data_IF_885910640741
#
_entry.id   IF_885910640741
#
_cell.length_a   1.000
_cell.length_b   1.000
_cell.length_c   1.000
_cell.angle_alpha   90.00
_cell.angle_beta   90.00
_cell.angle_gamma   90.00
#
_symmetry.space_group_name_H-M   'P 1'
#
loop_
_entity.id
_entity.type
_entity.pdbx_description
1 polymer ?
#
# COMPACT_ATOMS: atom_id res chain seq x y z
N UNK A 1 41.97 5.72 16.52
CA UNK A 1 43.26 6.55 16.87
C UNK A 1 42.87 7.35 18.11
N UNK A 2 44.40 7.67 18.94
CA UNK A 2 44.27 8.33 20.05
C UNK A 2 43.51 9.99 19.67
N UNK A 3 42.57 10.13 20.68
CA UNK A 3 41.76 11.86 20.59
C UNK A 3 42.91 12.85 20.77
N UNK A 4 44.13 12.88 21.05
CA UNK A 4 44.86 13.88 20.57
C UNK A 4 45.33 14.45 18.99
N UNK A 5 44.73 13.21 18.19
CA UNK A 5 44.31 13.72 16.75
C UNK A 5 43.34 14.28 16.36
N UNK A 6 42.54 14.77 16.93
CA UNK A 6 41.29 15.70 17.02
C UNK A 6 41.62 17.02 17.07
N UNK A 7 42.43 17.36 17.91
CA UNK A 7 43.00 18.58 18.14
C UNK A 7 43.81 19.55 16.55
N UNK A 8 43.14 20.37 16.03
CA UNK A 8 43.88 21.36 15.29
C UNK A 8 45.16 22.05 16.11
N UNK A 9 46.42 21.45 14.85
CA UNK A 9 47.79 21.97 15.21
C UNK A 9 47.57 23.81 15.12
N UNK A 10 46.99 24.12 14.55
CA UNK A 10 46.54 25.20 13.70
C UNK A 10 45.83 26.58 15.48
N UNK A 11 46.55 27.58 15.71
CA UNK A 11 46.37 28.48 16.84
C UNK A 11 44.79 29.00 16.71
N UNK A 12 44.45 29.70 15.56
CA UNK A 12 43.30 30.20 15.64
C UNK A 12 42.35 29.65 16.11
N UNK A 13 42.16 28.31 15.04
CA UNK A 13 40.96 27.35 14.79
C UNK A 13 40.78 26.25 16.43
N UNK A 14 42.24 26.20 17.23
CA UNK A 14 42.30 25.72 18.47
C UNK A 14 41.36 26.88 19.32
N UNK A 15 41.54 28.03 19.58
CA UNK A 15 41.30 28.93 19.96
C UNK A 15 39.80 28.87 19.67
N UNK A 16 39.02 29.02 18.34
CA UNK A 16 37.70 28.93 18.33
C UNK A 16 37.15 27.87 18.84
N UNK A 17 37.69 26.79 18.46
CA UNK A 17 37.06 25.75 19.15
C UNK A 17 36.90 25.53 20.94
N UNK A 18 37.84 25.48 21.27
CA UNK A 18 38.16 26.21 22.87
C UNK A 18 36.76 27.58 23.75
N UNK A 19 36.85 28.29 22.74
CA UNK A 19 35.84 29.48 23.00
C UNK A 19 34.83 28.79 22.54
N UNK A 20 34.19 27.98 21.49
CA UNK A 20 33.21 27.28 21.23
C UNK A 20 32.38 26.12 22.61
N UNK A 21 33.60 25.53 23.23
CA UNK A 21 33.45 24.75 24.04
C UNK A 21 32.81 25.38 25.90
N UNK A 22 33.81 26.73 25.68
CA UNK A 22 33.34 27.67 26.87
C UNK A 22 31.97 28.02 26.49
N UNK A 23 31.44 28.00 25.25
CA UNK A 23 29.96 28.95 25.06
C UNK A 23 28.93 27.77 25.17
N UNK A 24 29.06 26.82 25.59
CA UNK A 24 27.96 25.34 25.50
C UNK A 24 27.61 24.94 24.74
N UNK A 25 28.07 25.48 23.21
CA UNK A 25 27.73 24.87 21.96
C UNK A 25 27.82 24.00 21.64
N UNK A 26 27.45 22.43 21.74
CA UNK A 26 28.17 21.51 21.20
C UNK A 26 28.58 21.48 20.10
N UNK A 27 30.18 20.83 19.45
CA UNK A 27 30.58 20.53 18.14
C UNK A 27 29.70 19.55 17.19
N UNK A 28 29.31 19.74 16.07
CA UNK A 28 29.24 19.14 15.63
C UNK A 28 27.42 18.07 15.74
N UNK A 29 26.72 19.02 15.91
CA UNK A 29 25.26 18.62 15.49
C UNK A 29 25.13 17.74 14.01
N UNK A 30 25.64 16.57 13.86
CA UNK A 30 24.68 15.68 12.70
C UNK A 30 24.22 16.36 11.96
N UNK A 31 24.68 17.07 10.89
CA UNK A 31 23.23 17.39 10.08
C UNK A 31 22.80 16.52 9.89
N UNK A 32 21.86 16.03 9.86
CA UNK A 32 20.70 15.06 9.54
C UNK A 32 20.59 15.12 7.99
N UNK A 33 21.09 13.52 7.76
CA UNK A 33 21.48 13.23 6.30
C UNK A 33 20.14 13.74 5.62
N UNK A 34 20.04 14.67 5.18
CA UNK A 34 18.44 15.16 4.10
C UNK A 34 18.72 14.21 3.37
N UNK A 35 18.33 12.92 3.64
CA UNK A 35 18.15 11.48 2.41
C UNK A 35 17.35 12.53 1.41
N UNK A 36 17.52 12.64 0.46
CA UNK A 36 16.41 13.13 -0.81
C UNK A 36 15.58 12.36 -0.97
N UNK A 37 14.34 12.40 -1.20
CA UNK A 37 13.07 11.73 -0.74
C UNK A 37 13.03 10.81 -2.12
N UNK A 38 13.16 9.59 -1.93
CA UNK A 38 12.81 8.39 -2.77
C UNK A 38 11.65 8.84 -3.62
N UNK A 39 12.04 8.94 -5.01
CA UNK A 39 11.04 9.07 -5.89
C UNK A 39 9.69 7.96 -5.87
N UNK A 40 8.31 8.65 -6.27
CA UNK A 40 7.73 7.59 -5.87
C UNK A 40 7.15 6.47 -6.15
N UNK A 41 7.88 6.11 -7.50
CA UNK A 41 7.88 4.83 -8.40
C UNK A 41 8.95 3.73 -7.52
N UNK A 42 9.95 4.01 -7.33
CA UNK A 42 11.26 3.91 -6.37
C UNK A 42 10.67 3.18 -4.88
N UNK A 43 9.89 3.95 -4.46
CA UNK A 43 9.13 3.37 -3.10
C UNK A 43 8.59 1.80 -2.63
N UNK A 44 9.03 1.00 -1.97
CA UNK A 44 8.20 0.09 -1.66
C UNK A 44 6.95 0.31 -1.68
N UNK A 45 6.34 -1.14 -1.16
CA UNK A 45 5.31 -0.83 -0.52
C UNK A 45 4.83 -0.25 1.00
N UNK A 46 6.02 -0.88 1.64
CA UNK A 46 5.90 -0.52 3.07
C UNK A 46 6.89 0.72 3.23
N UNK A 47 7.46 1.31 2.33
CA UNK A 47 8.02 3.04 2.08
C UNK A 47 6.78 3.78 2.38
N UNK A 48 6.24 3.10 0.97
CA UNK A 48 4.83 4.15 0.75
C UNK A 48 4.30 4.02 1.65
N UNK A 49 3.62 3.10 2.30
CA UNK A 49 3.04 3.03 3.31
C UNK A 49 3.08 3.89 4.85
N UNK A 50 4.58 4.21 4.96
CA UNK A 50 5.22 4.60 6.29
C UNK A 50 6.20 6.08 6.59
N UNK A 51 6.58 6.17 5.14
CA UNK A 51 7.06 7.46 4.84
C UNK A 51 5.86 8.58 4.98
N UNK A 52 6.91 9.57 5.81
CA UNK A 52 5.52 10.95 6.15
C UNK A 52 5.03 11.65 5.10
N UNK A 53 6.12 11.76 3.62
CA UNK A 53 6.30 12.53 2.59
C UNK A 53 5.07 11.49 1.68
N UNK A 54 4.74 10.31 1.98
CA UNK A 54 3.64 9.35 1.48
C UNK A 54 2.06 9.09 2.35
N UNK A 55 2.24 7.84 2.98
CA UNK A 55 0.57 7.95 3.70
C UNK A 55 1.07 8.05 4.60
N UNK A 56 2.60 7.84 5.33
CA UNK A 56 3.28 8.38 7.19
C UNK A 56 2.39 7.05 8.27
N UNK A 57 2.55 6.11 7.60
CA UNK A 57 1.77 5.16 8.15
C UNK A 57 2.26 4.35 9.43
N UNK A 58 2.05 3.80 10.67
CA UNK A 58 3.48 2.81 11.23
C UNK A 58 2.56 1.72 11.41
N UNK A 59 3.40 0.91 11.21
CA UNK A 59 2.62 -0.63 11.42
C UNK A 59 3.48 -1.44 13.07
N UNK A 60 3.87 -0.42 13.53
CA UNK A 60 4.38 -0.64 15.19
C UNK A 60 3.56 -1.76 16.07
N UNK A 61 1.90 -1.25 15.95
CA UNK A 61 0.79 -1.62 17.09
C UNK A 61 0.49 -2.75 15.71
N UNK A 62 0.68 -2.83 14.30
CA UNK A 62 -0.08 -4.17 13.70
C UNK A 62 0.98 -4.77 12.79
N UNK A 63 2.38 -5.44 13.12
CA UNK A 63 3.19 -6.28 12.14
C UNK A 63 2.66 -7.25 11.37
N UNK A 64 1.05 -7.47 11.79
CA UNK A 64 1.08 -8.55 10.65
C UNK A 64 0.32 -8.21 9.49
N UNK A 65 0.06 -7.02 9.44
CA UNK A 65 -0.45 -5.89 8.41
C UNK A 65 1.12 -6.22 7.27
N UNK A 66 2.03 -5.36 7.83
CA UNK A 66 3.20 -5.35 7.40
C UNK A 66 4.00 -6.47 6.93
N UNK A 67 3.47 -7.48 7.23
CA UNK A 67 4.16 -9.01 6.47
C UNK A 67 3.35 -9.06 5.84
N UNK A 68 1.92 -8.88 5.32
CA UNK A 68 1.35 -9.71 4.50
C UNK A 68 1.88 -8.57 3.07
N UNK A 69 1.93 -7.30 3.52
CA UNK A 69 2.26 -6.56 2.39
C UNK A 69 3.76 -6.95 1.52
N UNK A 70 4.87 -7.40 2.55
CA UNK A 70 6.17 -7.68 2.26
C UNK A 70 5.78 -8.63 1.54
N UNK A 71 4.92 -9.86 2.12
CA UNK A 71 4.43 -11.60 1.10
C UNK A 71 3.99 -10.93 -0.17
N UNK A 72 2.97 -10.20 -0.44
CA UNK A 72 2.65 -9.70 -1.40
C UNK A 72 3.92 -9.23 -2.72
N UNK A 73 4.35 -8.47 -1.87
CA UNK A 73 5.46 -7.20 -2.88
C UNK A 73 6.85 -8.27 -3.03
N UNK A 74 6.78 -9.64 -2.82
CA UNK A 74 8.32 -10.11 -2.33
C UNK A 74 9.06 -9.75 -1.39
N UNK A 75 9.09 -8.74 -0.69
CA UNK A 75 10.29 -8.09 0.32
C UNK A 75 11.02 -9.17 1.12
N UNK A 76 12.41 -8.72 1.62
CA UNK A 76 12.54 -9.60 2.57
C UNK A 76 11.91 -9.60 4.09
N UNK A 77 11.74 -10.54 4.95
CA UNK A 77 11.35 -10.27 5.75
C UNK A 77 12.45 -10.77 6.96
N UNK A 78 12.29 -10.29 8.54
CA UNK A 78 13.44 -10.72 9.49
C UNK A 78 13.13 -11.49 10.18
N UNK A 79 13.84 -12.27 10.97
CA UNK A 79 13.25 -12.94 12.14
C UNK A 79 11.78 -13.26 12.87
N UNK A 80 11.50 -11.62 13.37
CA UNK A 80 10.69 -11.76 13.89
C UNK A 80 9.09 -11.75 13.18
N UNK A 81 9.22 -11.12 11.62
CA UNK A 81 8.32 -11.33 10.51
C UNK A 81 8.27 -12.27 10.33
N UNK A 82 9.57 -13.57 10.34
CA UNK A 82 9.10 -14.65 9.69
C UNK A 82 8.13 -15.53 10.56
N UNK A 83 8.55 -15.61 11.67
CA UNK A 83 7.78 -16.08 13.09
C UNK A 83 6.04 -15.62 12.95
N UNK A 84 5.87 -14.57 12.55
CA UNK A 84 4.56 -13.96 12.26
C UNK A 84 3.93 -14.44 10.66
N UNK A 85 4.79 -14.99 9.68
CA UNK A 85 4.59 -15.27 8.56
C UNK A 85 3.87 -16.66 9.02
N UNK A 86 5.11 -17.06 9.52
CA UNK A 86 4.61 -18.93 9.43
C UNK A 86 3.38 -19.19 10.21
N UNK A 87 2.88 -18.18 11.34
CA UNK A 87 1.76 -18.07 12.16
C UNK A 87 0.46 -18.05 11.35
N UNK A 88 0.37 -17.10 10.44
CA UNK A 88 -1.23 -16.53 9.17
C UNK A 88 -0.84 -17.86 8.41
N UNK A 89 0.27 -18.68 7.96
CA UNK A 89 0.11 -19.11 6.64
C UNK A 89 0.12 -20.87 7.34
N UNK A 90 0.22 -20.94 8.65
CA UNK A 90 0.17 -22.48 9.21
C UNK A 90 1.30 -22.75 8.97
N UNK A 91 2.63 -22.26 8.56
CA UNK A 91 3.75 -22.84 8.01
C UNK A 91 3.68 -23.84 6.62
N UNK A 92 2.83 -23.89 5.66
CA UNK A 92 2.45 -24.66 4.80
C UNK A 92 3.70 -24.31 3.68
N UNK A 93 4.19 -23.36 3.35
CA UNK A 93 5.14 -23.29 2.60
C UNK A 93 6.10 -22.25 3.35
N UNK A 94 7.29 -22.13 2.95
CA UNK A 94 8.36 -21.55 3.02
C UNK A 94 8.00 -20.17 2.07
N UNK A 95 8.78 -19.01 2.78
CA UNK A 95 8.96 -17.56 2.06
C UNK A 95 9.82 -17.85 1.13
N UNK A 96 9.63 -17.34 -0.03
CA UNK A 96 10.74 -16.72 -1.40
C UNK A 96 10.98 -15.59 -1.46
N UNK A 97 11.69 -14.51 -0.92
CA UNK A 97 11.47 -13.40 -1.26
C UNK A 97 12.35 -13.13 -2.45
N UNK A 98 11.95 -11.74 -3.17
CA UNK A 98 12.13 -11.20 -4.17
C UNK A 98 11.24 -11.50 -5.42
N UNK A 99 10.41 -12.87 -4.73
CA UNK A 99 9.32 -13.17 -5.50
C UNK A 99 8.00 -12.63 -5.18
N UNK A 100 7.33 -11.44 -5.93
CA UNK A 100 6.29 -10.39 -6.10
C UNK A 100 5.02 -11.81 -6.54
N UNK A 101 4.00 -11.70 -5.84
CA UNK A 101 2.71 -12.70 -5.89
C UNK A 101 1.46 -11.83 -6.47
N UNK A 102 1.04 -12.12 -7.47
CA UNK A 102 0.06 -11.64 -8.43
C UNK A 102 -1.62 -11.43 -7.42
N UNK A 103 -1.44 -12.89 -7.17
CA UNK A 103 -2.75 -13.31 -5.89
C UNK A 103 -2.68 -13.43 -4.28
N UNK A 104 -3.61 -12.71 -3.61
CA UNK A 104 -3.70 -12.93 -2.13
C UNK A 104 -4.73 -13.17 -2.01
N UNK A 105 -5.16 -14.42 -1.16
CA UNK A 105 -6.57 -14.92 -0.02
C UNK A 105 -5.91 -14.97 1.15
N UNK A 106 -6.64 -13.34 1.81
CA UNK A 106 -6.54 -13.18 2.94
C UNK A 106 -7.99 -13.35 4.10
N UNK A 107 -7.67 -14.77 4.81
CA UNK A 107 -9.05 -15.10 5.57
C UNK A 107 -8.30 -14.26 6.73
N UNK A 108 -8.91 -13.61 7.12
CA UNK A 108 -8.96 -12.83 8.35
C UNK A 108 -10.17 -12.41 9.05
N UNK A 109 -9.85 -11.74 10.38
CA UNK A 109 -11.26 -11.86 11.65
C UNK A 109 -11.48 -10.33 11.45
N UNK A 110 -12.41 -9.99 11.94
CA UNK A 110 -12.86 -8.86 12.00
C UNK A 110 -11.97 -7.92 13.25
N UNK A 111 -12.32 -6.45 12.45
CA UNK A 111 -11.22 -5.70 12.93
C UNK A 111 -9.68 -6.01 12.54
N UNK A 112 -9.16 -6.93 12.09
CA UNK A 112 -8.19 -7.13 12.01
C UNK A 112 -7.35 -5.81 10.50
N UNK A 113 -8.20 -5.00 10.18
CA UNK A 113 -7.31 -3.95 9.31
C UNK A 113 -7.87 -4.08 8.20
N UNK A 114 -8.14 -5.36 7.17
CA UNK A 114 -8.86 -5.37 5.65
C UNK A 114 -8.59 -4.31 5.11
N UNK A 115 -9.47 -3.14 5.61
CA UNK A 115 -9.86 -2.37 4.52
C UNK A 115 -8.54 -1.42 4.75
N UNK A 116 -7.75 -1.23 5.43
CA UNK A 116 -6.23 -0.35 5.35
C UNK A 116 -5.59 -1.01 4.24
N UNK A 117 -5.36 -2.83 4.77
CA UNK A 117 -4.41 -3.18 3.47
C UNK A 117 -5.00 -2.66 2.06
N UNK A 118 -6.55 -3.08 1.72
CA UNK A 118 -6.88 -2.71 0.93
C UNK A 118 -6.92 -1.56 0.33
N UNK A 119 -6.76 -0.49 0.94
CA UNK A 119 -6.50 0.75 0.42
C UNK A 119 -5.27 1.33 0.47
N UNK A 120 -3.97 0.68 1.12
CA UNK A 120 -2.42 0.78 0.43
C UNK A 120 -2.47 0.12 -0.73
N UNK A 121 -2.75 -1.20 -0.67
CA UNK A 121 -2.27 -1.88 -2.07
C UNK A 121 -3.03 -1.02 -3.03
N UNK A 122 -4.56 -0.19 -3.27
CA UNK A 122 -5.01 0.27 -4.30
C UNK A 122 -4.34 1.88 -4.34
N UNK A 123 -4.07 2.60 -3.50
CA UNK A 123 -3.28 3.65 -3.43
C UNK A 123 -1.75 3.05 -4.28
N UNK A 124 -1.14 2.32 -3.96
CA UNK A 124 0.59 1.94 -4.43
C UNK A 124 -0.14 1.27 -5.70
N UNK A 125 -0.72 0.56 -5.97
CA UNK A 125 -1.35 0.23 -7.54
C UNK A 125 -1.58 1.04 -8.37
N UNK A 126 -2.45 2.43 -7.79
CA UNK A 126 -2.80 3.14 -9.01
C UNK A 126 -1.81 4.14 -8.77
N UNK A 127 -0.77 4.72 -8.23
CA UNK A 127 0.32 5.43 -8.30
C UNK A 127 1.56 4.93 -8.87
N UNK A 128 1.46 4.15 -9.28
CA UNK A 128 2.36 3.35 -10.61
C UNK A 128 2.81 3.34 -12.11
N UNK A 129 3.95 4.04 -12.13
CA UNK A 129 3.56 4.59 -14.26
C UNK A 129 3.65 3.38 -14.91
N UNK A 130 3.84 2.01 -14.09
CA UNK A 130 4.07 1.00 -14.88
C UNK A 130 2.71 0.65 -16.26
N UNK A 131 1.38 0.84 -15.75
CA UNK A 131 0.37 0.47 -16.28
C UNK A 131 0.06 0.90 -17.31
N UNK A 132 0.73 2.36 -17.56
CA UNK A 132 0.51 3.54 -18.85
C UNK A 132 0.63 3.15 -19.86
N UNK A 133 1.69 1.74 -19.92
CA UNK A 133 2.03 1.22 -21.74
C UNK A 133 1.28 0.38 -22.28
N UNK A 134 0.07 0.06 -21.10
CA UNK A 134 -1.06 -1.11 -21.93
C UNK A 134 -2.27 -0.83 -21.65
N UNK A 135 -2.16 1.24 -21.81
CA UNK A 135 -3.37 1.49 -21.84
C UNK A 135 -3.67 2.43 -23.21
N UNK A 136 -4.81 2.94 -23.42
CA UNK A 136 -5.08 3.30 -25.27
C UNK A 136 -4.72 4.84 -24.28
N UNK A 137 -4.18 5.78 -25.75
CA UNK A 137 -4.37 7.44 -25.04
C UNK A 137 -5.70 7.50 -25.04
N UNK A 138 -5.89 8.37 -23.75
CA UNK A 138 -6.85 9.07 -23.40
C UNK A 138 -7.76 7.74 -22.42
N UNK A 139 -7.16 6.48 -22.26
CA UNK A 139 -7.43 5.68 -21.43
C UNK A 139 -7.64 5.52 -20.16
N UNK A 140 -8.20 5.53 -19.35
CA UNK A 140 -7.90 5.44 -17.64
C UNK A 140 -7.46 3.62 -17.24
N UNK A 141 -6.74 3.66 -16.22
CA UNK A 141 -6.47 2.10 -15.30
C UNK A 141 -7.39 2.30 -14.30
N UNK A 142 -8.27 1.02 -13.75
CA UNK A 142 -8.86 1.27 -12.41
C UNK A 142 -8.22 -0.20 -11.81
N UNK A 143 -8.21 0.44 -10.43
CA UNK A 143 -8.41 0.06 -9.70
C UNK A 143 -9.88 -0.34 -8.66
N UNK A 144 -9.96 -1.36 -8.81
CA UNK A 144 -11.78 -1.59 -8.41
C UNK A 144 -11.26 -2.63 -7.11
N UNK A 145 -12.41 -2.17 -6.18
CA UNK A 145 -12.66 -2.26 -4.74
C UNK A 145 -14.09 -2.68 -4.62
N UNK A 146 -14.37 -4.56 -4.66
CA UNK A 146 -15.60 -4.78 -4.59
C UNK A 146 -15.89 -5.03 -3.37
N UNK A 147 -16.79 -4.50 -3.52
CA UNK A 147 -17.71 -5.07 -1.51
C UNK A 147 -18.92 -5.39 -1.27
N UNK A 148 -19.42 -5.99 -0.66
CA UNK A 148 -20.88 -6.55 -0.68
C UNK A 148 -21.86 -5.42 -0.34
N UNK A 149 -21.79 -4.57 0.08
CA UNK A 149 -22.53 -3.42 0.31
C UNK A 149 -21.80 -2.27 -0.75
N UNK A 150 -22.66 -1.34 -1.20
CA UNK A 150 -22.26 0.24 -1.44
C UNK A 150 -21.55 1.03 -0.89
N UNK A 151 -22.26 1.38 1.09
CA UNK A 151 -21.91 2.36 1.90
C UNK A 151 -20.93 1.17 2.50
N UNK A 152 -19.83 0.38 2.32
CA UNK A 152 -19.01 -0.39 2.64
C UNK A 152 -17.84 0.25 1.56
N UNK A 153 -18.38 0.17 0.44
CA UNK A 153 -17.37 0.23 -0.57
C UNK A 153 -17.11 1.86 -0.86
N UNK A 154 -17.84 2.61 -0.18
CA UNK A 154 -17.44 4.48 0.40
C UNK A 154 -16.93 4.74 1.27
N UNK A 155 -16.45 3.97 2.19
CA UNK A 155 -15.54 3.78 3.10
C UNK A 155 -14.29 3.62 3.22
N UNK A 156 -13.90 2.54 1.52
CA UNK A 156 -12.79 2.53 1.57
C UNK A 156 -12.09 3.44 0.84
N UNK A 157 -13.01 4.19 0.09
CA UNK A 157 -12.70 5.06 -1.08
C UNK A 157 -12.49 6.09 -0.40
N UNK A 158 -13.46 7.03 0.25
CA UNK A 158 -13.62 8.09 0.77
C UNK A 158 -13.31 8.21 1.93
N UNK A 159 -13.25 7.49 2.66
CA UNK A 159 -12.91 7.21 4.57
C UNK A 159 -11.08 7.12 4.06
N UNK A 160 -11.32 6.36 3.76
CA UNK A 160 -9.80 5.63 3.25
C UNK A 160 -8.42 6.40 2.74
N UNK A 161 -8.76 6.01 1.47
CA UNK A 161 -8.04 6.39 0.09
C UNK A 161 -7.86 7.48 -0.08
N UNK A 162 -9.01 8.38 0.33
CA UNK A 162 -8.69 10.26 -0.11
C UNK A 162 -8.39 10.79 1.09
N UNK A 163 -8.69 10.50 2.18
CA UNK A 163 -7.88 11.34 3.79
C UNK A 163 -6.55 10.90 3.78
N UNK A 164 -6.24 9.42 3.42
CA UNK A 164 -4.70 9.36 3.54
C UNK A 164 -3.74 9.70 2.42
N UNK A 165 -4.37 10.09 0.78
CA UNK A 165 -4.03 10.92 -0.12
C UNK A 165 -3.62 12.70 0.30
N UNK A 166 -4.76 13.09 0.67
CA UNK A 166 -4.93 14.74 1.18
C UNK A 166 -3.93 15.03 2.49
N UNK A 167 -3.78 14.45 3.35
CA UNK A 167 -2.55 14.37 3.98
C UNK A 167 -1.06 14.19 3.62
N UNK A 168 -1.09 13.40 2.38
CA UNK A 168 -0.01 13.59 2.13
C UNK A 168 0.97 14.41 1.26
N UNK A 169 2.33 14.96 1.39
CA UNK A 169 2.69 16.09 0.81
C UNK A 169 3.13 15.48 -0.83
N UNK A 170 3.54 14.43 -1.43
CA UNK A 170 3.86 13.77 -2.54
C UNK A 170 2.22 13.75 -3.28
N UNK A 171 1.40 12.83 -2.49
CA UNK A 171 0.09 12.01 -3.08
C UNK A 171 -1.23 13.22 -3.64
N UNK A 172 -1.58 14.34 -2.57
CA UNK A 172 -2.22 15.12 -2.47
C UNK A 172 -2.35 15.79 -3.80
N UNK A 173 -1.29 15.80 -4.57
CA UNK A 173 -1.45 16.49 -6.09
C UNK A 173 -1.77 15.87 -7.18
N UNK A 174 -1.89 14.57 -6.82
CA UNK A 174 -2.15 13.78 -7.44
C UNK A 174 -3.40 13.04 -7.82
N UNK A 175 -4.35 13.93 -6.92
CA UNK A 175 -6.16 14.21 -7.15
C UNK A 175 -6.39 15.19 -7.64
N UNK A 176 -7.29 14.53 -8.91
CA UNK A 176 -7.85 15.15 -9.95
C UNK A 176 -9.25 15.63 -9.26
N UNK A 177 -10.03 14.56 -8.53
CA UNK A 177 -11.44 15.01 -8.51
C UNK A 177 -12.18 13.23 -7.50
N UNK A 178 -13.32 13.32 -6.77
CA UNK A 178 -13.36 12.35 -6.00
C UNK A 178 -15.06 12.83 -5.99
N UNK A 179 -15.46 11.10 -6.29
CA UNK A 179 -16.63 11.41 -5.19
C UNK A 179 -16.63 10.15 -4.16
N UNK A 180 -18.02 9.87 -3.97
CA UNK A 180 -17.68 8.64 -2.79
C UNK A 180 -17.83 7.44 -2.77
N UNK A 181 -17.76 7.37 -4.23
CA UNK A 181 -17.81 5.83 -4.56
C UNK A 181 -16.50 5.66 -5.88
N UNK A 182 -15.83 6.61 -6.48
CA UNK A 182 -14.35 7.21 -7.13
C UNK A 182 -13.36 8.00 -6.62
N UNK A 183 -12.00 7.28 -7.16
CA UNK A 183 -11.10 8.98 -6.82
C UNK A 183 -10.80 8.74 -7.76
N UNK A 184 -10.37 10.25 -8.75
CA UNK A 184 -9.37 10.10 -9.76
C UNK A 184 -8.84 11.17 -10.06
N UNK A 185 -7.07 10.06 -10.78
CA UNK A 185 -6.21 10.83 -10.58
C UNK A 185 -5.76 11.32 -11.32
N UNK A 186 -4.83 12.43 -11.67
CA UNK A 186 -4.01 12.91 -12.43
C UNK A 186 -3.24 11.88 -13.55
N UNK A 187 -3.04 11.02 -13.36
CA UNK A 187 -2.14 10.00 -13.77
C UNK A 187 -3.06 9.12 -14.57
N UNK A 188 -4.27 9.40 -15.43
CA UNK A 188 -5.06 8.70 -15.86
C UNK A 188 -5.30 7.57 -15.09
N UNK A 189 -5.47 7.35 -13.91
CA UNK A 189 -5.56 6.18 -12.79
C UNK A 189 -6.47 6.54 -11.85
N UNK A 190 -7.93 5.70 -11.83
CA UNK A 190 -9.04 5.59 -11.00
C UNK A 190 -8.95 4.53 -9.79
N UNK A 191 -9.52 4.74 -8.77
CA UNK A 191 -9.59 3.92 -8.15
C UNK A 191 -11.51 4.13 -7.55
N UNK A 192 -11.75 2.71 -8.21
CA UNK A 192 -13.16 2.11 -7.89
C UNK A 192 -14.24 1.46 -7.34
N UNK A 193 -15.24 1.82 -6.50
CA UNK A 193 -15.51 1.19 -5.17
C UNK A 193 -16.94 0.61 -5.68
N UNK A 194 -17.39 -0.50 -5.86
CA UNK A 194 -18.41 -1.12 -6.37
C UNK A 194 -18.86 -2.08 -5.44
N UNK A 195 -20.48 -2.30 -5.69
CA UNK A 195 -21.00 -3.37 -4.55
C UNK A 195 -21.52 -4.52 -5.61
N UNK A 196 -21.04 -5.56 -5.30
CA UNK A 196 -21.39 -6.93 -5.60
C UNK A 196 -22.23 -7.49 -6.47
N UNK A 197 -23.16 -6.29 -6.57
CA UNK A 197 -24.29 -6.68 -7.41
C UNK A 197 -24.20 -5.88 -9.02
N UNK A 198 -22.96 -5.15 -9.11
CA UNK A 198 -23.39 -4.26 -9.89
C UNK A 198 -22.32 -5.08 -11.21
N UNK A 199 -23.03 -4.28 -12.71
CA UNK A 199 -22.20 -4.64 -13.94
C UNK A 199 -20.87 -4.12 -14.01
N UNK A 200 -20.75 -2.61 -13.75
CA UNK A 200 -20.23 -1.35 -13.99
C UNK A 200 -18.87 -1.79 -14.28
N UNK A 201 -18.16 -2.60 -13.48
CA UNK A 201 -16.68 -2.85 -13.25
C UNK A 201 -16.17 -3.84 -14.79
N UNK A 202 -17.76 -4.36 -15.58
CA UNK A 202 -16.83 -5.76 -16.21
C UNK A 202 -16.33 -5.33 -17.99
N UNK A 203 -16.43 -3.80 -18.23
CA UNK A 203 -16.02 -3.28 -19.01
C UNK A 203 -14.50 -2.06 -19.06
N UNK A 204 -14.04 -2.57 -17.62
CA UNK A 204 -13.11 -1.51 -17.31
C UNK A 204 -11.42 -2.17 -17.54
N UNK A 205 -10.78 -1.36 -17.44
CA UNK A 205 -9.24 -1.56 -17.56
C UNK A 205 -8.67 -1.48 -16.04
N UNK A 206 -8.98 -3.53 -15.38
CA UNK A 206 -8.11 -3.27 -14.31
C UNK A 206 -7.27 -3.72 -13.80
N UNK A 207 -6.10 -2.49 -13.78
CA UNK A 207 -5.14 -2.70 -13.07
C UNK A 207 -4.74 -3.13 -12.01
N UNK A 208 -5.96 -3.50 -10.94
CA UNK A 208 -5.71 -4.58 -9.52
C UNK A 208 -7.20 -4.57 -9.37
N UNK A 209 -7.93 -5.47 -9.01
CA UNK A 209 -8.93 -5.99 -8.31
C UNK A 209 -8.48 -6.50 -6.64
N UNK A 210 -10.01 -5.71 -6.24
CA UNK A 210 -9.79 -6.08 -4.70
C UNK A 210 -10.95 -6.31 -3.98
N UNK A 211 -11.38 -7.99 -3.95
CA UNK A 211 -12.51 -8.34 -3.08
C UNK A 211 -12.77 -8.07 -1.75
N UNK A 212 -13.60 -7.32 -1.14
CA UNK A 212 -13.41 -7.13 0.21
C UNK A 212 -14.71 -7.86 0.73
N UNK A 213 -14.69 -8.30 1.32
CA UNK A 213 -15.97 -9.55 2.06
C UNK A 213 -16.06 -10.54 0.78
N UNK A 214 -15.60 -11.13 -0.37
CA UNK A 214 -15.97 -11.88 -0.98
C UNK A 214 -17.03 -13.21 -0.47
N UNK A 215 -16.65 -13.90 0.77
CA UNK A 215 -17.06 -15.06 1.02
C UNK A 215 -18.75 -14.50 1.82
N UNK A 216 -18.54 -13.09 1.84
CA UNK A 216 -20.62 -12.82 2.17
C UNK A 216 -20.67 -11.68 0.69
N UNK A 217 -20.47 -12.19 -0.49
CA UNK A 217 -20.92 -11.86 -1.79
C UNK A 217 -22.17 -12.48 -2.21
N UNK A 218 -23.10 -11.93 -1.80
CA UNK A 218 -24.34 -12.54 -2.02
C UNK A 218 -25.46 -11.00 -2.95
N UNK A 219 -26.28 -12.43 -4.06
CA UNK A 219 -26.89 -10.96 -4.81
C UNK A 219 -28.22 -12.05 -4.71
N UNK A 220 -29.25 -11.33 -4.68
CA UNK A 220 -31.02 -11.78 -4.29
C UNK A 220 -30.80 -12.73 -3.53
N UNK A 221 -29.83 -12.93 -2.25
CA UNK A 221 -30.08 -14.17 -1.40
C UNK A 221 -29.04 -15.48 -1.89
N UNK A 222 -28.32 -15.04 -3.64
CA UNK A 222 -27.48 -16.43 -3.68
C UNK A 222 -25.97 -15.86 -3.83
N UNK A 223 -25.54 -16.77 -3.56
CA UNK A 223 -23.63 -16.57 -3.89
C UNK A 223 -23.49 -16.12 -4.97
N UNK A 224 -23.00 -14.96 -4.65
CA UNK A 224 -22.37 -14.08 -6.41
C UNK A 224 -20.74 -14.23 -6.10
N UNK A 225 -19.95 -14.91 -5.73
CA UNK A 225 -18.49 -14.90 -5.77
C UNK A 225 -17.82 -15.28 -6.56
N UNK A 226 -18.06 -16.37 -7.10
CA UNK A 226 -17.80 -17.13 -8.70
C UNK A 226 -18.16 -16.37 -10.06
N UNK A 227 -19.48 -15.77 -9.83
CA UNK A 227 -19.80 -15.05 -10.91
C UNK A 227 -19.50 -13.56 -10.88
N UNK A 228 -19.14 -13.05 -9.75
CA UNK A 228 -18.13 -11.71 -10.05
C UNK A 228 -16.85 -11.80 -10.11
N UNK A 229 -16.29 -12.89 -9.42
CA UNK A 229 -14.84 -13.12 -10.28
C UNK A 229 -14.74 -13.50 -11.24
N UNK A 230 -15.59 -14.51 -11.95
CA UNK A 230 -15.43 -15.09 -13.13
C UNK A 230 -15.18 -13.33 -13.95
N UNK A 231 -16.49 -12.81 -13.67
CA UNK A 231 -16.84 -11.41 -14.65
C UNK A 231 -15.71 -10.20 -14.47
N UNK A 232 -14.97 -10.23 -13.62
CA UNK A 232 -14.07 -8.97 -13.43
C UNK A 232 -12.21 -9.47 -13.69
N UNK A 233 -12.13 -11.07 -12.86
CA UNK A 233 -10.67 -11.32 -12.96
C UNK A 233 -10.06 -11.36 -14.60
N UNK A 234 -11.01 -11.32 -15.82
CA UNK A 234 -10.70 -11.44 -17.00
C UNK A 234 -9.86 -9.76 -17.50
N UNK A 235 -10.75 -8.81 -16.64
CA UNK A 235 -9.87 -7.58 -17.38
C UNK A 235 -8.89 -7.30 -16.78
N UNK A 236 -8.09 -7.84 -15.76
CA UNK A 236 -6.98 -8.04 -15.75
C UNK A 236 -5.83 -8.71 -16.20
N UNK A 237 -6.19 -9.27 -17.65
CA UNK A 237 -4.85 -9.78 -18.38
C UNK A 237 -4.37 -9.22 -19.33
N UNK A 238 -4.76 -7.75 -19.53
CA UNK A 238 -3.78 -7.15 -20.18
C UNK A 238 -2.63 -6.20 -19.50
N UNK A 239 -2.82 -6.48 -18.12
CA UNK A 239 -1.43 -5.98 -16.98
C UNK A 239 -1.06 -6.90 -16.45
N UNK A 240 0.03 -7.69 -17.31
CA UNK A 240 0.97 -8.36 -16.43
C UNK A 240 1.38 -7.91 -14.90
N UNK A 241 1.24 -8.63 -14.52
CA UNK A 241 1.94 -8.56 -12.65
C UNK A 241 0.92 -7.78 -11.99
N UNK A 242 -0.40 -7.91 -12.54
CA UNK A 242 -1.73 -6.67 -11.55
C UNK A 242 -1.90 -7.49 -10.12
N UNK A 243 -2.39 -6.97 -9.50
CA UNK A 243 -2.77 -7.80 -8.20
C UNK A 243 -4.56 -8.22 -8.62
N UNK A 244 -4.71 -9.12 -7.75
CA UNK A 244 -6.06 -9.57 -7.60
C UNK A 244 -5.72 -9.76 -5.90
N UNK A 245 -6.50 -9.28 -4.96
CA UNK A 245 -6.79 -9.49 -3.34
C UNK A 245 -8.39 -9.90 -3.14
N UNK A 246 -8.32 -11.04 -2.77
CA UNK A 246 -9.36 -12.02 -1.89
C UNK A 246 -9.32 -11.76 -0.39
N UNK A 247 -10.36 -10.55 0.08
CA UNK A 247 -10.42 -10.29 1.44
C UNK A 247 -11.40 -10.67 2.24
N UNK A 248 -11.10 -11.37 3.05
CA UNK A 248 -12.55 -11.85 3.90
C UNK A 248 -12.68 -12.15 5.43
N UNK A 249 -13.89 -12.22 6.00
CA UNK A 249 -13.97 -12.76 6.81
C UNK A 249 -14.90 -14.11 6.27
N UNK A 250 -13.84 -15.55 7.56
CA UNK A 250 -14.29 -16.74 6.71
C UNK A 250 -16.03 -16.82 7.16
N UNK A 251 -16.33 -17.37 6.52
CA UNK A 251 -18.65 -17.60 6.09
C UNK A 251 -18.17 -19.29 6.21
N UNK A 252 -19.29 -19.36 7.18
CA UNK A 252 -20.17 -20.96 7.04
C UNK A 252 -19.93 -20.80 5.00
N UNK A 253 -19.72 -22.84 5.33
CA UNK A 253 -20.41 -23.50 3.90
C UNK A 253 -21.97 -23.62 3.68
N UNK A 254 -22.29 -22.96 3.33
CA UNK A 254 -23.68 -22.82 2.87
C UNK A 254 -23.54 -23.50 1.48
N UNK A 255 -24.36 -24.90 1.26
CA UNK A 255 -24.47 -25.90 0.15
C UNK A 255 -23.87 -27.08 0.29
#
# INVERSE_FOLDING_TARGET
RPKSSFISKDPEKLARSLANLKRGTKPGSLQKVLTRPKKLEQASIIEFATDQEFLGLSFKERPAQEVILRVIYGLPLNNDQSKIYQKITKNRKEFEAGLEKEEAILVLGARSGKSLLASIIALYEATRKKWRKYLNRGESGYVEVISTRQKQSEQIIGANCLRLMENSYNLKGLIKDNTQSELILRNDMRILSLPCNTTAGRGLPIICLILDEIAHFYTEGVKADETIFNSLNPRRVQFPGSKLIMISTPSAKQG
#
